data_IF_036467995796
#
_entry.id   IF_036467995796
#
_cell.length_a   1.000
_cell.length_b   1.000
_cell.length_c   1.000
_cell.angle_alpha   90.00
_cell.angle_beta   90.00
_cell.angle_gamma   90.00
#
_symmetry.space_group_name_H-M   'P 1'
#
loop_
_entity.id
_entity.type
_entity.pdbx_description
1 polymer ?
#
# COMPACT_ATOMS: atom_id res chain seq x y z
N UNK A 1 15.56 7.46 34.22
CA UNK A 1 14.64 7.55 32.90
C UNK A 1 15.41 6.21 32.39
N UNK A 2 14.84 5.21 32.19
CA UNK A 2 15.06 3.82 31.46
C UNK A 2 16.03 4.19 30.04
N UNK A 3 16.74 4.25 29.36
CA UNK A 3 17.69 4.89 28.32
C UNK A 3 17.15 3.45 27.80
N UNK A 4 16.14 4.02 26.30
CA UNK A 4 15.67 3.20 25.37
C UNK A 4 17.03 3.14 24.51
N UNK A 5 16.72 2.12 24.17
CA UNK A 5 18.20 1.56 23.11
C UNK A 5 17.22 1.13 22.13
N UNK A 6 17.59 2.23 21.04
CA UNK A 6 16.90 2.04 19.83
C UNK A 6 17.33 0.95 18.87
N UNK A 7 18.56 0.44 19.09
CA UNK A 7 18.90 -0.46 18.28
C UNK A 7 18.06 -2.03 18.77
N UNK A 8 17.69 -2.26 20.33
CA UNK A 8 17.33 -3.43 20.56
C UNK A 8 15.31 -3.51 20.59
N UNK A 9 15.79 -3.91 18.88
CA UNK A 9 14.29 -4.10 18.33
C UNK A 9 13.26 -4.85 19.44
N UNK A 10 13.78 -5.85 20.27
CA UNK A 10 12.75 -6.29 21.31
C UNK A 10 12.07 -5.92 21.84
N UNK A 11 12.07 -4.64 22.24
CA UNK A 11 11.20 -3.91 22.79
C UNK A 11 10.46 -2.53 22.03
N UNK A 12 10.16 -3.02 20.63
CA UNK A 12 9.13 -2.44 19.70
C UNK A 12 8.05 -2.60 19.99
N UNK A 13 7.14 -1.63 19.43
CA UNK A 13 5.77 -2.16 20.02
C UNK A 13 5.24 -3.04 19.34
N UNK A 14 4.26 -4.43 19.42
CA UNK A 14 3.55 -5.04 18.19
C UNK A 14 2.55 -4.38 17.37
N UNK A 15 1.98 -4.86 16.53
CA UNK A 15 1.05 -3.97 15.39
C UNK A 15 0.24 -4.42 15.78
N UNK A 16 -0.49 -4.57 16.56
CA UNK A 16 -2.09 -4.68 17.48
C UNK A 16 -1.72 -3.32 18.56
N UNK A 17 -0.72 -2.72 19.20
CA UNK A 17 0.12 -1.75 20.10
C UNK A 17 -0.38 -0.31 19.31
N UNK A 18 -0.20 -0.50 17.70
CA UNK A 18 0.19 0.66 16.94
C UNK A 18 -1.28 1.35 16.59
N UNK A 19 -2.69 0.37 16.76
CA UNK A 19 -3.95 0.46 15.84
C UNK A 19 -4.69 1.29 16.60
N UNK A 20 -4.25 1.55 17.95
CA UNK A 20 -5.50 2.81 18.70
C UNK A 20 -4.91 4.09 18.41
N UNK A 21 -5.78 5.10 17.86
CA UNK A 21 -5.65 6.60 17.49
C UNK A 21 -5.31 6.82 15.86
N UNK A 22 -5.02 5.61 15.10
CA UNK A 22 -4.38 6.24 13.64
C UNK A 22 -6.05 5.86 12.59
N UNK A 23 -7.07 5.95 13.48
CA UNK A 23 -8.44 6.22 13.01
C UNK A 23 -8.97 7.94 12.82
N UNK A 24 -8.50 8.77 13.60
CA UNK A 24 -8.88 9.74 13.66
C UNK A 24 -9.13 10.79 12.30
N UNK A 25 -7.91 10.56 11.13
CA UNK A 25 -7.62 10.89 10.15
C UNK A 25 -8.10 10.33 8.91
N UNK A 26 -9.03 8.98 9.06
CA UNK A 26 -9.30 8.25 8.69
C UNK A 26 -10.97 8.41 7.43
N UNK A 27 -10.69 8.38 6.25
CA UNK A 27 -12.05 8.96 5.41
C UNK A 27 -13.22 7.94 6.07
N UNK A 28 -14.36 8.38 5.93
CA UNK A 28 -15.55 7.24 6.15
C UNK A 28 -15.39 6.58 5.16
N UNK A 29 -16.08 5.09 5.39
CA UNK A 29 -16.59 4.61 3.66
C UNK A 29 -17.14 5.13 3.01
N UNK A 30 -17.23 4.60 2.05
CA UNK A 30 -18.06 5.03 0.42
C UNK A 30 -18.93 3.87 0.69
N UNK A 31 -20.17 4.47 0.04
CA UNK A 31 -21.13 3.41 -0.95
C UNK A 31 -21.10 3.90 -2.19
N UNK A 32 -20.36 4.33 -2.49
CA UNK A 32 -20.43 4.69 -4.25
C UNK A 32 -20.40 3.78 -5.10
N UNK A 33 -19.99 2.70 -4.41
CA UNK A 33 -20.03 1.02 -5.27
C UNK A 33 -21.02 0.31 -5.19
N UNK A 34 -21.94 0.46 -3.99
CA UNK A 34 -22.60 -0.82 -4.22
C UNK A 34 -23.94 -0.56 -4.94
N UNK A 35 -24.10 -1.49 -5.22
CA UNK A 35 -24.88 -2.01 -6.33
C UNK A 35 -24.26 -2.56 -7.46
N UNK A 36 -22.84 -2.34 -7.75
CA UNK A 36 -22.14 -2.59 -8.80
C UNK A 36 -21.57 -3.86 -8.94
N UNK A 37 -21.34 -4.23 -10.45
CA UNK A 37 -20.30 -5.28 -10.60
C UNK A 37 -19.36 -4.74 -10.97
N UNK A 38 -18.08 -4.87 -10.80
CA UNK A 38 -16.98 -4.46 -11.51
C UNK A 38 -16.09 -5.76 -11.92
N UNK A 39 -16.24 -6.24 -13.23
CA UNK A 39 -15.22 -7.47 -13.85
C UNK A 39 -14.21 -6.91 -14.84
N UNK A 40 -12.72 -7.40 -14.15
CA UNK A 40 -11.76 -7.02 -14.24
C UNK A 40 -11.07 -8.07 -15.00
N UNK A 41 -10.47 -7.90 -16.23
CA UNK A 41 -9.40 -8.93 -16.77
C UNK A 41 -8.16 -8.12 -16.91
N UNK A 42 -7.10 -9.46 -16.49
CA UNK A 42 -5.68 -9.07 -16.28
C UNK A 42 -5.07 -9.72 -17.63
N UNK A 43 -3.85 -9.07 -17.70
CA UNK A 43 -2.75 -9.84 -19.24
C UNK A 43 -2.91 -11.11 -19.41
N UNK A 44 -2.80 -11.92 -18.69
CA UNK A 44 -2.44 -13.19 -18.14
C UNK A 44 -3.55 -14.22 -18.60
N UNK A 45 -5.15 -13.33 -18.86
CA UNK A 45 -6.31 -13.82 -18.60
C UNK A 45 -6.95 -14.46 -17.82
N UNK A 46 -6.68 -14.02 -16.60
CA UNK A 46 -7.32 -14.10 -15.17
C UNK A 46 -8.12 -13.12 -14.90
N UNK A 47 -9.66 -13.35 -14.51
CA UNK A 47 -10.88 -12.78 -14.30
C UNK A 47 -11.31 -12.84 -13.28
N UNK A 48 -11.62 -11.22 -12.68
CA UNK A 48 -11.99 -11.16 -11.40
C UNK A 48 -13.66 -10.09 -11.67
N UNK A 49 -14.58 -11.06 -10.88
CA UNK A 49 -15.67 -10.39 -10.61
C UNK A 49 -15.72 -9.69 -9.09
N UNK A 50 -16.16 -8.51 -9.37
CA UNK A 50 -16.17 -8.24 -7.68
C UNK A 50 -17.61 -7.26 -7.54
N UNK A 51 -18.74 -8.01 -6.74
CA UNK A 51 -20.17 -7.51 -6.69
C UNK A 51 -20.02 -6.37 -5.10
N UNK A 52 -20.11 -5.09 -5.55
CA UNK A 52 -20.33 -4.84 -4.07
C UNK A 52 -21.39 -4.52 -3.51
N UNK A 53 -22.08 -4.52 -2.42
CA UNK A 53 -23.17 -3.97 -1.33
C UNK A 53 -22.61 -2.51 -0.49
N UNK A 54 -23.19 -2.38 0.40
CA UNK A 54 -22.76 -1.55 1.09
C UNK A 54 -21.31 -1.68 1.63
N UNK A 55 -21.31 -2.58 2.45
CA UNK A 55 -20.54 -3.10 3.13
C UNK A 55 -19.30 -4.28 3.48
N UNK A 56 -20.01 -4.92 1.93
CA UNK A 56 -19.77 -6.15 1.66
C UNK A 56 -19.40 -6.34 0.17
N UNK A 57 -18.07 -7.17 0.08
CA UNK A 57 -17.49 -7.44 -1.29
C UNK A 57 -17.79 -8.55 -1.48
N UNK A 58 -18.42 -9.66 -2.43
CA UNK A 58 -18.59 -10.82 -3.17
C UNK A 58 -17.73 -11.20 -4.79
N UNK A 59 -16.25 -11.85 -3.98
CA UNK A 59 -15.31 -12.11 -5.26
C UNK A 59 -15.47 -13.23 -5.98
N UNK A 60 -15.40 -13.49 -7.49
CA UNK A 60 -15.33 -14.92 -7.77
C UNK A 60 -14.09 -14.56 -8.82
N UNK A 61 -12.93 -15.48 -8.67
CA UNK A 61 -11.87 -15.64 -9.28
C UNK A 61 -11.94 -16.51 -10.17
N UNK A 62 -11.41 -16.38 -11.62
CA UNK A 62 -11.26 -17.14 -12.69
C UNK A 62 -9.80 -17.20 -13.28
N UNK A 63 -9.18 -18.00 -12.88
CA UNK A 63 -7.38 -18.30 -13.34
C UNK A 63 -7.23 -18.31 -14.60
N UNK A 64 -6.51 -17.61 -14.99
CA UNK A 64 -5.88 -17.92 -16.37
C UNK A 64 -5.21 -18.51 -17.03
N UNK A 65 -4.80 -18.87 -18.19
CA UNK A 65 -4.13 -20.08 -19.15
C UNK A 65 -2.62 -20.23 -17.87
N UNK A 66 -2.28 -21.44 -17.40
CA UNK A 66 -0.72 -21.41 -16.29
C UNK A 66 -1.16 -20.26 -15.35
N UNK A 67 -2.34 -19.69 -14.71
CA UNK A 67 -2.36 -19.56 -13.35
C UNK A 67 -2.33 -20.73 -12.11
N UNK A 68 -1.53 -21.14 -11.21
CA UNK A 68 -1.81 -22.17 -10.68
C UNK A 68 -2.55 -21.99 -9.47
N UNK A 69 -3.21 -20.59 -9.21
CA UNK A 69 -4.47 -20.03 -8.48
C UNK A 69 -5.60 -21.11 -8.59
N UNK A 70 -6.24 -21.70 -7.75
CA UNK A 70 -7.32 -22.35 -8.05
C UNK A 70 -8.70 -21.19 -8.12
N UNK A 71 -9.59 -21.72 -9.09
CA UNK A 71 -10.84 -20.72 -9.11
C UNK A 71 -11.47 -20.50 -7.76
N UNK A 72 -11.81 -19.73 -7.20
CA UNK A 72 -12.40 -19.42 -5.85
C UNK A 72 -13.80 -18.23 -6.04
N UNK A 73 -14.53 -18.50 -4.78
CA UNK A 73 -15.86 -17.47 -4.57
C UNK A 73 -16.07 -17.23 -3.27
N UNK A 74 -15.62 -16.03 -2.64
CA UNK A 74 -16.13 -15.73 -1.30
C UNK A 74 -16.75 -13.95 -0.90
N UNK A 75 -16.95 -13.85 -0.17
CA UNK A 75 -17.30 -12.77 0.41
C UNK A 75 -16.85 -11.96 1.46
N UNK A 76 -16.20 -10.74 1.67
CA UNK A 76 -16.04 -10.65 2.42
C UNK A 76 -15.94 -8.63 2.84
N UNK A 77 -16.11 -8.30 4.15
CA UNK A 77 -15.99 -7.03 4.46
C UNK A 77 -14.91 -6.08 3.56
N UNK A 78 -15.50 -4.90 3.23
CA UNK A 78 -14.74 -3.66 2.35
C UNK A 78 -15.05 -2.74 3.36
N UNK A 79 -13.79 -1.99 3.37
CA UNK A 79 -13.66 -0.66 3.72
C UNK A 79 -12.94 -0.05 2.07
N UNK A 80 -14.17 0.86 1.57
CA UNK A 80 -13.85 1.99 0.24
C UNK A 80 -14.01 3.21 0.29
N UNK A 81 -12.72 4.09 -0.07
CA UNK A 81 -12.76 5.73 -0.11
C UNK A 81 -12.40 6.02 -1.24
N UNK A 82 -13.24 7.16 -2.05
CA UNK A 82 -13.09 7.78 -3.05
C UNK A 82 -11.64 8.93 -3.07
N UNK A 83 -10.47 8.68 -3.48
CA UNK A 83 -9.51 9.35 -3.37
C UNK A 83 -9.41 10.47 -3.99
N UNK A 84 -10.08 10.48 -5.42
CA UNK A 84 -10.08 11.24 -6.39
C UNK A 84 -11.44 11.41 -7.14
N UNK A 85 -11.92 11.75 -8.35
CA UNK A 85 -12.96 11.76 -8.94
C UNK A 85 -12.73 9.82 -9.59
N UNK A 86 -14.27 9.39 -9.24
CA UNK A 86 -14.42 8.29 -9.92
C UNK A 86 -13.02 7.15 -9.91
N UNK A 87 -11.82 7.71 -8.55
CA UNK A 87 -11.11 6.58 -8.54
C UNK A 87 -11.07 6.36 -7.15
N UNK A 88 -11.15 4.62 -6.99
CA UNK A 88 -11.47 4.27 -5.56
C UNK A 88 -10.63 3.43 -5.27
N UNK A 89 -10.12 3.61 -3.60
CA UNK A 89 -9.21 2.75 -2.96
C UNK A 89 -9.99 1.98 -2.05
N UNK A 90 -9.98 0.47 -2.24
CA UNK A 90 -10.74 -0.62 -1.71
C UNK A 90 -10.23 -1.63 -0.83
N UNK A 91 -10.49 -1.98 0.38
CA UNK A 91 -9.25 -2.95 1.26
C UNK A 91 -10.11 -3.71 1.82
N UNK A 92 -9.77 -4.73 1.64
CA UNK A 92 -10.39 -6.32 2.79
C UNK A 92 -9.52 -7.44 2.97
N UNK A 93 -10.00 -8.06 4.28
CA UNK A 93 -8.54 -9.39 4.48
C UNK A 93 -9.93 -10.41 4.47
N UNK A 94 -9.20 -11.24 3.55
CA UNK A 94 -9.71 -12.42 3.43
C UNK A 94 -10.45 -13.33 4.35
N UNK A 95 -11.37 -14.00 4.74
CA UNK A 95 -12.06 -14.66 5.65
C UNK A 95 -11.30 -15.70 5.10
N UNK A 96 -11.76 -16.36 4.14
CA UNK A 96 -11.16 -17.77 3.55
C UNK A 96 -9.71 -18.34 3.45
N UNK A 97 -8.84 -17.39 3.10
CA UNK A 97 -7.45 -17.19 3.74
C UNK A 97 -7.16 -15.90 4.33
N UNK A 98 -6.95 -16.36 5.57
CA UNK A 98 -6.53 -15.32 6.59
C UNK A 98 -5.21 -14.47 6.45
N UNK A 99 -4.20 -15.10 5.80
CA UNK A 99 -2.70 -14.85 5.84
C UNK A 99 -2.78 -13.95 4.19
N UNK A 100 -4.00 -13.02 3.65
CA UNK A 100 -3.77 -12.55 2.88
C UNK A 100 -4.79 -11.08 3.06
N UNK A 101 -4.45 -10.12 2.56
CA UNK A 101 -5.12 -9.11 2.68
C UNK A 101 -5.39 -8.07 1.08
N UNK A 102 -6.07 -7.45 0.55
CA UNK A 102 -6.36 -7.24 -0.97
C UNK A 102 -6.57 -5.56 -0.78
N UNK A 103 -5.50 -5.15 -1.70
CA UNK A 103 -6.18 -3.77 -1.47
C UNK A 103 -6.21 -3.34 -3.33
N UNK A 104 -7.52 -2.52 -3.42
CA UNK A 104 -8.18 -2.53 -5.09
C UNK A 104 -7.55 -1.10 -5.00
N UNK A 105 -7.21 -0.21 -6.07
CA UNK A 105 -7.45 1.00 -6.58
C UNK A 105 -8.32 0.62 -7.75
N UNK A 106 -9.46 1.04 -7.93
CA UNK A 106 -10.27 0.75 -9.08
C UNK A 106 -10.74 2.47 -10.27
N UNK A 107 -9.97 2.53 -10.68
CA UNK A 107 -10.34 3.76 -11.79
C UNK A 107 -11.31 3.54 -12.82
N UNK A 108 -12.65 3.78 -12.26
CA UNK A 108 -13.52 3.81 -12.88
C UNK A 108 -13.66 4.52 -13.89
N UNK A 109 -12.80 5.96 -14.16
CA UNK A 109 -12.99 7.14 -15.67
C UNK A 109 -11.58 6.36 -16.29
N UNK A 110 -10.45 5.82 -15.86
CA UNK A 110 -9.87 5.08 -16.88
C UNK A 110 -9.94 3.49 -17.58
N UNK A 111 -10.80 3.30 -16.79
CA UNK A 111 -11.21 1.40 -17.03
C UNK A 111 -10.36 0.73 -16.30
N UNK A 112 -9.08 1.02 -15.55
CA UNK A 112 -8.12 0.51 -15.41
C UNK A 112 -8.45 -0.31 -13.59
N UNK A 113 -7.82 -1.26 -13.38
CA UNK A 113 -7.35 -1.52 -11.96
C UNK A 113 -6.09 -1.50 -11.55
N UNK A 114 -5.48 -1.76 -10.49
CA UNK A 114 -4.58 -1.66 -9.49
C UNK A 114 -4.91 -2.96 -8.47
N UNK A 115 -4.27 -4.04 -8.60
CA UNK A 115 -4.63 -5.00 -7.94
C UNK A 115 -3.20 -5.23 -6.91
N UNK A 116 -3.69 -5.19 -5.64
CA UNK A 116 -2.20 -5.68 -4.70
C UNK A 116 -2.66 -6.29 -3.44
N UNK A 117 -1.87 -7.56 -3.66
CA UNK A 117 -2.25 -9.02 -2.73
C UNK A 117 -1.29 -8.84 -1.78
N UNK A 118 -1.41 -8.56 -0.01
CA UNK A 118 -0.56 -8.57 0.57
C UNK A 118 -0.73 -9.92 1.71
N UNK A 119 0.40 -10.80 1.62
CA UNK A 119 0.53 -12.18 1.84
C UNK A 119 1.38 -12.27 2.99
N UNK A 120 1.67 -12.95 3.98
CA UNK A 120 1.95 -13.69 5.09
C UNK A 120 2.72 -14.34 5.10
N UNK A 121 3.76 -14.89 5.18
CA UNK A 121 4.58 -16.11 4.42
C UNK A 121 4.49 -17.04 5.30
N UNK A 122 4.19 -18.19 5.08
CA UNK A 122 4.34 -19.65 6.16
C UNK A 122 5.63 -19.81 7.32
N UNK A 123 6.80 -18.98 6.63
CA UNK A 123 7.64 -19.50 7.59
C UNK A 123 8.55 -17.91 6.93
N UNK A 124 9.44 -17.68 8.65
CA UNK A 124 10.28 -16.47 8.50
C UNK A 124 11.77 -16.96 7.89
N UNK A 125 12.12 -16.01 7.36
CA UNK A 125 13.17 -16.26 6.14
C UNK A 125 14.66 -15.47 6.71
N UNK A 126 15.25 -15.30 7.11
CA UNK A 126 16.68 -14.57 7.10
C UNK A 126 17.10 -13.61 6.04
N UNK A 127 16.47 -12.03 5.88
CA UNK A 127 17.02 -11.37 5.23
C UNK A 127 15.61 -11.41 4.26
N UNK A 128 14.43 -11.48 4.43
CA UNK A 128 13.25 -11.16 3.64
C UNK A 128 12.55 -10.92 5.06
N UNK A 129 11.56 -9.76 4.24
CA UNK A 129 9.99 -9.62 5.32
C UNK A 129 9.01 -10.74 5.24
N UNK A 130 8.23 -10.64 6.66
CA UNK A 130 7.43 -11.36 6.53
C UNK A 130 6.17 -11.77 5.55
N UNK A 131 6.02 -10.21 5.80
CA UNK A 131 4.74 -9.93 4.65
C UNK A 131 5.12 -9.26 3.26
N UNK A 132 5.05 -10.40 2.11
CA UNK A 132 5.18 -9.60 0.58
C UNK A 132 4.06 -9.17 0.48
N UNK A 133 4.32 -8.38 -1.52
CA UNK A 133 3.35 -7.60 -1.77
C UNK A 133 3.45 -8.12 -3.02
N UNK A 134 2.34 -8.79 -3.82
CA UNK A 134 2.04 -9.18 -5.23
C UNK A 134 0.99 -8.03 -6.17
N UNK A 135 1.79 -7.88 -6.55
CA UNK A 135 0.42 -6.60 -7.71
C UNK A 135 0.15 -6.85 -9.29
N UNK A 136 -0.47 -6.53 -9.53
CA UNK A 136 -1.39 -7.28 -11.12
C UNK A 136 -2.51 -5.92 -11.40
N UNK A 137 -2.06 -5.56 -12.38
CA UNK A 137 -2.47 -4.59 -13.14
C UNK A 137 -3.86 -5.45 -13.84
N UNK A 138 -4.92 -4.59 -14.10
CA UNK A 138 -6.48 -5.38 -14.73
C UNK A 138 -6.93 -4.20 -15.77
N UNK A 139 -7.58 -4.69 -16.39
CA UNK A 139 -8.71 -4.06 -17.14
C UNK A 139 -10.41 -3.96 -16.73
N UNK A 140 -11.37 -2.81 -17.18
CA UNK A 140 -12.64 -3.21 -16.25
C UNK A 140 -13.50 -3.56 -18.02
N UNK A 141 -14.16 -4.92 -17.80
CA UNK A 141 -14.48 -5.17 -19.13
C UNK A 141 -15.72 -4.54 -19.30
N UNK A 142 -16.07 -3.90 -20.16
CA UNK A 142 -16.77 -3.38 -21.29
C UNK A 142 -16.90 -1.48 -21.02
N UNK A 143 -15.47 -1.34 -20.55
CA UNK A 143 -14.73 0.32 -20.13
C UNK A 143 -14.11 0.58 -21.53
N UNK A 144 -14.43 1.78 -21.41
CA UNK A 144 -13.21 2.53 -22.83
C UNK A 144 -11.91 2.27 -21.29
N UNK A 145 -10.99 1.57 -22.10
CA UNK A 145 -9.53 2.04 -21.69
C UNK A 145 -8.43 3.09 -22.32
N UNK A 146 -8.46 4.13 -21.08
CA UNK A 146 -7.65 5.59 -21.39
C UNK A 146 -6.46 5.63 -19.90
N UNK A 147 -5.72 6.74 -21.26
CA UNK A 147 -4.43 7.09 -19.80
C UNK A 147 -2.87 5.56 -19.96
N UNK A 148 -2.66 6.20 -19.42
CA UNK A 148 -1.46 5.04 -18.63
C UNK A 148 -1.73 4.13 -17.90
N UNK A 149 -1.74 2.90 -17.77
CA UNK A 149 -1.71 1.89 -17.07
C UNK A 149 -0.84 1.75 -15.41
N UNK A 150 -1.90 1.83 -14.32
CA UNK A 150 -0.37 1.79 -12.89
C UNK A 150 0.94 1.03 -13.44
N UNK A 151 1.39 1.85 -13.11
CA UNK A 151 3.29 1.45 -13.20
C UNK A 151 4.15 1.49 -12.02
N UNK A 152 5.15 0.90 -12.06
CA UNK A 152 6.24 1.91 -10.78
C UNK A 152 6.66 2.75 -11.52
N UNK A 153 6.96 3.81 -9.91
CA UNK A 153 7.75 5.18 -10.26
C UNK A 153 8.68 5.70 -9.43
N UNK A 154 9.55 6.50 -9.80
CA UNK A 154 10.51 6.85 -9.25
C UNK A 154 9.71 7.95 -8.62
N UNK A 155 8.90 9.07 -8.82
CA UNK A 155 8.17 10.03 -8.28
C UNK A 155 8.33 10.16 -7.03
N UNK A 156 8.38 9.48 -6.01
CA UNK A 156 8.69 10.03 -4.80
C UNK A 156 10.25 10.07 -4.28
N UNK A 157 11.05 9.15 -5.20
CA UNK A 157 12.46 9.81 -4.18
C UNK A 157 12.93 11.08 -4.35
N UNK A 158 13.89 11.00 -3.25
CA UNK A 158 14.07 12.16 -2.58
C UNK A 158 13.36 13.19 -1.61
N UNK A 159 12.14 12.94 -1.97
CA UNK A 159 10.88 13.47 -1.01
C UNK A 159 11.38 13.40 0.49
N UNK A 160 10.81 13.91 1.41
CA UNK A 160 11.08 14.07 2.75
C UNK A 160 9.12 14.70 3.16
N UNK A 161 8.25 13.75 3.35
CA UNK A 161 6.99 14.12 4.17
C UNK A 161 6.55 13.35 5.30
N UNK A 162 6.34 15.07 6.06
CA UNK A 162 5.89 14.45 7.51
C UNK A 162 4.27 14.19 7.37
N UNK A 163 3.89 13.10 8.21
CA UNK A 163 1.96 12.41 8.05
C UNK A 163 1.93 12.69 9.22
N UNK A 164 0.40 13.23 9.36
CA UNK A 164 -0.05 13.10 10.78
C UNK A 164 -1.47 12.63 10.80
N UNK A 165 -1.28 11.16 11.48
CA UNK A 165 -2.57 10.04 11.78
C UNK A 165 -3.46 11.14 13.02
N UNK A 166 -3.09 11.35 13.65
CA UNK A 166 -4.49 12.12 14.68
C UNK A 166 -3.53 13.26 15.40
N UNK A 167 -3.97 13.48 16.35
CA UNK A 167 -3.67 14.38 17.50
C UNK A 167 -2.12 13.86 18.27
N UNK A 168 -2.07 12.30 18.36
CA UNK A 168 -1.24 12.08 19.13
C UNK A 168 -0.30 10.80 18.24
N UNK A 169 -0.62 10.48 16.86
CA UNK A 169 0.20 9.92 15.76
C UNK A 169 0.51 11.15 15.16
N UNK A 170 2.26 10.72 15.08
CA UNK A 170 3.02 11.49 13.70
C UNK A 170 4.20 10.92 13.16
N UNK A 171 4.12 10.74 12.21
CA UNK A 171 5.36 10.22 11.57
C UNK A 171 6.32 11.12 9.98
N UNK A 172 7.20 10.81 9.99
CA UNK A 172 7.75 11.14 8.90
C UNK A 172 8.55 10.14 7.54
N UNK A 173 8.45 9.91 6.57
CA UNK A 173 8.42 9.64 5.65
C UNK A 173 10.01 10.43 4.75
N UNK A 174 10.86 9.32 4.56
CA UNK A 174 12.02 10.03 3.89
C UNK A 174 12.26 8.77 2.20
N UNK A 175 12.07 9.02 1.20
CA UNK A 175 12.38 8.01 0.42
C UNK A 175 13.31 8.03 -0.17
N UNK A 176 14.29 6.83 -0.10
CA UNK A 176 15.71 7.11 -0.73
C UNK A 176 16.13 6.46 -2.14
N UNK A 177 15.53 5.10 -2.37
CA UNK A 177 15.40 4.37 -3.68
C UNK A 177 14.35 3.99 -4.08
N UNK A 178 14.27 3.53 -4.92
CA UNK A 178 13.27 2.33 -5.76
C UNK A 178 13.01 1.49 -4.65
N UNK A 179 13.96 0.93 -3.81
CA UNK A 179 12.95 -0.22 -3.08
C UNK A 179 13.53 0.58 -1.67
N UNK A 180 13.87 1.52 -1.20
CA UNK A 180 14.09 1.53 0.28
C UNK A 180 13.54 3.26 0.55
N UNK A 181 12.84 3.93 1.86
CA UNK A 181 12.46 4.35 1.98
C UNK A 181 13.26 4.45 3.53
N UNK A 182 12.86 5.60 4.63
CA UNK A 182 12.87 5.74 5.73
C UNK A 182 12.17 6.42 6.51
N UNK A 183 11.59 5.47 8.21
CA UNK A 183 10.69 6.52 8.68
C UNK A 183 10.95 6.48 9.77
N UNK A 184 10.59 7.81 10.78
CA UNK A 184 10.51 8.18 11.86
C UNK A 184 9.59 8.66 12.43
N UNK A 185 8.96 8.24 13.56
CA UNK A 185 7.59 8.09 15.10
C UNK A 185 8.18 9.49 15.33
N UNK A 186 7.04 10.89 15.01
CA UNK A 186 7.15 12.15 15.30
C UNK A 186 6.61 12.26 16.70
N UNK A 187 5.30 11.32 16.81
CA UNK A 187 4.58 11.54 18.13
C UNK A 187 3.90 10.18 18.01
N UNK A 188 3.94 10.20 19.28
CA UNK A 188 2.56 8.49 19.26
C UNK A 188 3.92 7.01 20.38
N UNK A 189 3.15 6.17 20.61
CA UNK A 189 4.12 5.54 21.23
C UNK A 189 5.46 4.85 20.84
N UNK A 190 5.70 4.86 19.40
CA UNK A 190 7.02 4.71 18.85
C UNK A 190 7.71 6.08 18.59
N UNK A 191 7.75 6.71 19.79
CA UNK A 191 8.10 8.69 19.51
C UNK A 191 9.50 8.42 19.52
N UNK A 192 10.30 8.86 17.99
CA UNK A 192 11.96 8.30 18.47
C UNK A 192 12.40 7.62 17.64
N UNK A 193 11.67 6.47 17.71
CA UNK A 193 12.33 5.29 16.32
C UNK A 193 12.22 5.52 15.49
N UNK A 194 12.85 4.80 14.40
CA UNK A 194 13.25 4.94 13.02
C UNK A 194 13.55 3.42 12.26
N UNK A 195 13.29 3.21 11.30
CA UNK A 195 13.97 2.15 10.61
C UNK A 195 14.39 2.31 9.17
N UNK A 196 14.79 2.04 8.33
CA UNK A 196 14.77 1.82 6.90
C UNK A 196 14.34 0.45 6.48
N UNK A 197 12.93 0.47 5.50
CA UNK A 197 12.80 -0.81 5.07
C UNK A 197 12.09 -0.57 3.71
N UNK A 198 11.70 -2.04 3.05
CA UNK A 198 11.96 -2.20 1.89
C UNK A 198 10.76 -1.65 1.23
N UNK A 199 10.18 -0.42 0.12
CA UNK A 199 9.03 -0.11 -0.25
C UNK A 199 8.81 -0.41 -1.99
N UNK A 200 7.79 -0.23 -2.50
CA UNK A 200 7.52 0.03 -3.61
C UNK A 200 6.61 0.94 -4.10
N UNK A 201 6.70 1.38 -5.53
CA UNK A 201 5.84 2.74 -5.46
C UNK A 201 5.43 2.92 -6.69
N UNK A 202 3.85 3.11 -7.05
CA UNK A 202 3.21 2.98 -8.44
C UNK A 202 2.64 4.50 -8.49
N UNK A 203 2.58 4.65 -9.49
CA UNK A 203 1.89 5.89 -10.38
C UNK A 203 0.35 5.74 -10.82
N UNK A 204 -1.08 6.11 -10.30
CA UNK A 204 -2.42 5.95 -10.38
C UNK A 204 -2.60 6.98 -11.85
N UNK A 205 -2.58 7.66 -11.21
CA UNK A 205 -2.65 8.74 -11.86
C UNK A 205 -1.24 9.85 -12.00
N UNK A 206 -1.43 10.90 -12.73
CA UNK A 206 -0.31 12.31 -12.41
C UNK A 206 -0.59 12.40 -10.95
N UNK A 207 0.02 12.35 -10.35
CA UNK A 207 0.51 12.75 -8.72
C UNK A 207 -0.15 12.35 -7.71
N UNK A 208 -1.01 10.93 -8.26
CA UNK A 208 -1.62 10.16 -7.01
C UNK A 208 -0.73 8.81 -7.33
N UNK A 209 -0.54 8.40 -5.90
CA UNK A 209 0.56 7.25 -6.13
C UNK A 209 0.59 6.40 -4.91
N UNK A 210 0.06 5.21 -5.52
CA UNK A 210 0.39 3.86 -3.95
C UNK A 210 2.05 3.89 -3.59
N UNK A 211 1.98 3.71 -2.26
CA UNK A 211 3.10 3.71 -1.53
C UNK A 211 2.94 2.89 -0.58
N UNK A 212 3.42 1.02 -1.03
CA UNK A 212 3.96 0.13 -0.14
C UNK A 212 4.68 -0.19 0.42
N UNK A 213 4.79 -0.10 1.82
CA UNK A 213 6.11 -0.94 2.48
C UNK A 213 5.72 -2.39 3.06
N UNK A 214 7.32 -2.72 3.51
CA UNK A 214 7.29 -4.20 3.96
C UNK A 214 8.24 -4.41 5.29
N UNK A 215 8.00 -4.28 6.81
CA UNK A 215 8.76 -3.70 7.93
C UNK A 215 9.44 -5.27 7.81
N UNK A 216 10.83 -5.37 8.08
CA UNK A 216 11.64 -6.44 8.59
C UNK A 216 11.76 -6.69 9.78
N UNK A 217 11.34 -5.71 11.16
CA UNK A 217 11.04 -5.65 12.29
C UNK A 217 9.87 -6.46 13.19
N UNK A 218 9.09 -5.51 13.08
CA UNK A 218 7.54 -5.86 12.77
C UNK A 218 7.30 -6.53 11.76
N UNK A 219 6.62 -8.31 11.99
CA UNK A 219 6.27 -8.92 10.34
C UNK A 219 4.93 -8.34 10.00
N UNK A 220 4.80 -6.89 9.39
CA UNK A 220 3.69 -6.16 9.01
C UNK A 220 4.26 -5.46 7.05
N UNK A 221 3.13 -5.04 6.65
CA UNK A 221 3.26 -4.60 5.46
C UNK A 221 1.80 -3.63 5.54
N UNK A 222 2.28 -2.36 4.77
CA UNK A 222 1.38 -1.57 4.50
C UNK A 222 0.89 -0.96 2.78
N UNK A 223 0.02 -1.00 2.10
CA UNK A 223 -0.65 -0.15 1.05
C UNK A 223 -1.04 0.95 1.12
N UNK A 224 -0.42 2.23 0.34
CA UNK A 224 -1.28 3.35 1.11
C UNK A 224 -1.59 3.72 -0.57
N UNK A 225 -2.05 4.91 -0.51
CA UNK A 225 -3.26 5.58 -2.08
C UNK A 225 -3.13 7.53 -1.24
N UNK A 226 -2.03 7.89 -1.93
CA UNK A 226 -1.78 9.54 -1.44
C UNK A 226 -2.17 10.16 -2.57
N UNK A 227 -3.08 11.09 -2.53
CA UNK A 227 -2.87 12.40 -3.94
C UNK A 227 -1.63 13.66 -3.12
N UNK A 228 -0.78 13.71 -4.05
CA UNK A 228 0.50 14.39 -3.53
C UNK A 228 0.66 16.26 -5.01
N UNK A 229 -0.84 16.05 -5.25
CA UNK A 229 -0.52 17.27 -6.08
C UNK A 229 -0.86 18.33 -5.68
N UNK A 230 -1.45 18.05 -4.49
CA UNK A 230 -0.98 19.52 -3.04
C UNK A 230 -0.34 19.47 -1.94
N UNK A 231 1.26 19.32 -2.39
CA UNK A 231 2.31 19.18 -1.68
C UNK A 231 2.32 19.54 0.00
N UNK A 232 1.43 20.73 0.11
CA UNK A 232 1.10 21.45 1.52
C UNK A 232 0.01 20.55 2.49
N UNK A 233 -0.83 19.73 1.72
CA UNK A 233 -1.83 19.18 1.76
C UNK A 233 -2.39 17.78 1.76
N UNK A 234 -0.96 16.95 1.52
CA UNK A 234 -1.46 15.36 0.69
C UNK A 234 -2.52 15.31 1.61
N UNK A 235 -3.47 14.42 0.87
CA UNK A 235 -4.52 13.75 1.49
C UNK A 235 -3.68 12.18 1.36
N UNK A 236 -3.95 10.99 2.21
CA UNK A 236 -3.66 9.82 2.20
C UNK A 236 -4.66 8.57 3.07
N UNK A 237 -4.72 7.54 2.39
CA UNK A 237 -5.38 6.36 3.20
C UNK A 237 -4.47 5.35 3.05
N UNK A 238 -4.84 4.17 3.71
CA UNK A 238 -4.07 3.31 4.02
C UNK A 238 -4.72 1.98 4.75
N UNK A 239 -4.02 1.01 4.87
CA UNK A 239 -4.07 0.07 5.35
C UNK A 239 -2.71 -1.14 6.05
N UNK A 240 -3.02 -1.20 7.04
CA UNK A 240 -1.68 -2.26 7.53
C UNK A 240 -1.88 -3.30 8.06
N UNK A 241 -1.60 -4.74 7.93
CA UNK A 241 -1.68 -6.01 7.76
C UNK A 241 -0.27 -7.21 8.48
N UNK A 242 -0.69 -7.46 9.03
CA UNK A 242 0.41 -8.17 9.86
C UNK A 242 0.42 -9.06 10.93
N UNK A 243 1.12 -9.45 11.67
CA UNK A 243 0.54 -10.18 12.60
C UNK A 243 0.65 -9.63 14.19
N UNK A 244 -0.44 -9.88 14.76
CA UNK A 244 -0.35 -9.27 16.50
C UNK A 244 1.29 -9.76 16.98
N UNK A 245 1.05 -9.26 18.18
CA UNK A 245 2.33 -9.26 19.27
C UNK A 245 2.31 -11.29 19.55
N UNK A 246 1.23 -11.98 19.10
CA UNK A 246 1.95 -13.56 19.41
C UNK A 246 2.53 -14.01 18.27
N UNK A 247 2.39 -13.25 17.46
CA UNK A 247 3.48 -13.44 15.95
C UNK A 247 2.37 -14.59 14.75
N UNK A 248 0.81 -14.81 15.64
CA UNK A 248 0.35 -15.99 15.07
C UNK A 248 -0.70 -15.55 14.20
N UNK A 249 -1.41 -14.20 14.93
CA UNK A 249 -2.58 -14.01 14.66
C UNK A 249 -2.46 -12.60 13.79
N UNK A 250 -3.32 -13.06 12.40
CA UNK A 250 -3.33 -11.88 11.21
C UNK A 250 -4.39 -10.73 11.94
N UNK A 251 -3.52 -8.90 11.63
CA UNK A 251 -3.91 -7.84 12.06
C UNK A 251 -4.32 -7.37 11.05
N UNK A 252 -5.58 -6.74 10.68
CA UNK A 252 -5.88 -5.74 9.85
C UNK A 252 -6.78 -4.92 9.75
N UNK A 253 -5.93 -3.19 9.71
CA UNK A 253 -6.65 -2.11 10.13
C UNK A 253 -6.81 -0.98 9.25
N UNK A 254 -7.12 -0.07 8.79
CA UNK A 254 -7.19 1.02 7.93
C UNK A 254 -7.18 2.32 8.93
N UNK A 255 -6.42 2.85 8.10
CA UNK A 255 -5.82 4.88 8.74
C UNK A 255 -6.01 5.62 7.15
N UNK A 256 -5.99 6.79 7.50
CA UNK A 256 -5.83 8.25 7.40
C UNK A 256 -4.71 9.08 7.46
N UNK A 257 -3.86 9.85 6.65
CA UNK A 257 -3.34 10.92 7.29
C UNK A 257 -3.14 12.06 6.36
N UNK A 258 -2.93 13.36 6.91
CA UNK A 258 -2.98 14.49 6.58
C UNK A 258 -0.89 14.70 6.17
N UNK A 259 -0.45 14.61 4.51
CA UNK A 259 0.73 14.63 4.79
C UNK A 259 1.01 16.29 4.09
N UNK A 260 2.40 16.55 4.57
CA UNK A 260 3.25 17.68 3.96
C UNK A 260 4.41 17.62 3.27
N UNK A 261 4.91 18.13 2.32
CA UNK A 261 6.41 17.59 1.51
C UNK A 261 7.07 19.01 2.54
N UNK A 262 8.16 18.27 3.09
CA UNK A 262 8.82 18.99 4.07
C UNK A 262 10.14 19.59 2.89
N UNK A 263 10.46 18.55 2.36
CA UNK A 263 11.96 19.01 1.64
C UNK A 263 11.78 17.94 0.58
N UNK A 264 13.12 18.39 -0.39
CA UNK A 264 13.18 17.54 -1.92
C UNK A 264 14.72 17.60 -1.72
N UNK A 265 15.19 16.34 -1.46
CA UNK A 265 16.92 16.15 -1.82
C UNK A 265 17.49 15.85 -2.87
N UNK A 266 17.88 16.35 -4.17
CA UNK A 266 18.76 16.33 -5.00
C UNK A 266 20.12 15.34 -4.78
N UNK A 267 20.60 14.54 -5.79
CA UNK A 267 22.11 14.34 -5.51
C UNK A 267 22.64 15.27 -7.23
N UNK A 268 24.07 14.95 -7.04
CA UNK A 268 24.26 14.96 -8.59
C UNK A 268 23.74 14.11 -9.35
N UNK A 269 23.61 14.46 -10.78
CA UNK A 269 22.94 13.47 -11.82
C UNK A 269 23.29 12.34 -12.19
N UNK A 270 24.78 11.75 -11.76
CA UNK A 270 25.30 10.69 -12.01
C UNK A 270 25.07 9.88 -10.96
N UNK A 271 24.50 10.51 -9.42
CA UNK A 271 24.49 9.76 -8.47
C UNK A 271 23.20 9.57 -7.93
N UNK A 272 22.00 9.95 -8.91
CA UNK A 272 20.62 10.61 -8.16
C UNK A 272 20.06 9.07 -8.24
N UNK A 273 19.51 8.68 -6.96
CA UNK A 273 18.71 7.02 -6.74
C UNK A 273 16.85 7.09 -7.69
N UNK A 274 16.70 8.26 -8.61
CA UNK A 274 15.95 8.50 -9.01
C UNK A 274 16.20 7.53 -10.42
N UNK A 275 17.40 7.60 -10.77
CA UNK A 275 17.59 7.65 -12.47
C UNK A 275 18.71 6.11 -12.26
N UNK A 276 19.14 5.09 -11.19
CA UNK A 276 19.66 3.79 -10.84
C UNK A 276 19.28 2.92 -12.08
N UNK A 277 17.97 2.91 -11.85
CA UNK A 277 17.24 1.86 -13.40
C UNK A 277 17.54 1.98 -14.55
N UNK A 278 17.66 3.13 -14.92
CA UNK A 278 17.40 3.87 -16.50
C UNK A 278 19.24 3.68 -16.96
N UNK A 279 20.09 3.77 -15.86
CA UNK A 279 21.18 3.52 -16.10
C UNK A 279 21.88 2.26 -16.35
N UNK A 280 21.67 1.38 -15.47
CA UNK A 280 21.34 0.16 -15.83
C UNK A 280 21.29 -0.62 -16.98
N UNK A 281 19.88 -0.21 -17.58
CA UNK A 281 19.21 -0.19 -18.89
C UNK A 281 20.58 -0.15 -20.04
N UNK A 282 21.30 1.15 -19.92
CA UNK A 282 21.81 2.04 -21.21
C UNK A 282 23.51 1.23 -21.31
N UNK A 283 23.54 0.73 -19.83
CA UNK A 283 24.71 0.10 -19.70
C UNK A 283 25.11 -1.32 -20.31
N UNK A 284 24.10 -2.00 -20.60
CA UNK A 284 23.72 -3.36 -20.66
C UNK A 284 23.94 -3.49 -22.90
N UNK A 285 23.58 -2.71 -23.21
CA UNK A 285 23.25 -2.24 -24.71
C UNK A 285 24.90 -1.81 -25.42
N UNK A 286 26.35 -1.74 -24.59
CA UNK A 286 27.65 -1.68 -25.61
C UNK A 286 27.99 -2.83 -25.63
#
# INVERSE_FOLDING_TARGET
>A
MTTMNPADTSTWLPLDGLAPGFDANKAPHTTALSGREINVTAPNGTRIAHRFADDEVTWTYTPGEGDPTEAATDTDAYEAVEVDQDLFYVQFHHRYLPNEAVSLVIDLRAGRVLSIISEILPTAEPGRTRVVHHFGTATIDGAEVTGDEPHPTTALIGRRVEWVYSTEHAYEHVYLSERWYSWQCLAGPERGLADTDENSVWEIRPGIYVFAWREKVIPCASVTIADHRDVTRIRSHGVLFGLDETGEVPTHFTFGAWGRLISVTHHAPELEPANFGAQDAAGTGA
#
